data_IF_731145852506
#
_entry.id   IF_731145852506
#
_cell.length_a   1.000
_cell.length_b   1.000
_cell.length_c   1.000
_cell.angle_alpha   90.00
_cell.angle_beta   90.00
_cell.angle_gamma   90.00
#
_symmetry.space_group_name_H-M   'P 1'
#
loop_
_entity.id
_entity.type
_entity.pdbx_description
1 polymer ?
#
# COMPACT_ATOMS: atom_id res chain seq x y z
N UNK A 1 0.55 15.19 -21.70
CA UNK A 1 0.15 14.22 -20.75
C UNK A 1 1.04 14.70 -19.44
N UNK A 2 0.38 15.09 -18.32
CA UNK A 2 0.40 15.21 -17.02
C UNK A 2 0.44 14.71 -16.60
N UNK A 3 1.04 13.05 -16.28
CA UNK A 3 1.08 12.18 -15.63
C UNK A 3 0.93 12.42 -14.03
N UNK A 4 0.14 12.49 -13.26
CA UNK A 4 0.12 12.47 -11.45
C UNK A 4 0.96 11.29 -11.37
N UNK A 5 2.18 11.10 -10.91
CA UNK A 5 3.15 9.82 -10.16
C UNK A 5 2.13 8.97 -9.02
N UNK A 6 1.50 10.17 -7.96
CA UNK A 6 0.79 9.44 -6.91
C UNK A 6 -0.39 8.62 -7.73
N UNK A 7 -1.39 9.10 -8.76
CA UNK A 7 -2.11 8.65 -8.95
C UNK A 7 -1.77 7.48 -9.94
N UNK A 8 -0.72 7.27 -10.42
CA UNK A 8 -0.50 6.22 -11.25
C UNK A 8 0.16 5.16 -10.54
N UNK A 9 0.80 5.70 -9.06
CA UNK A 9 1.48 4.40 -8.24
C UNK A 9 0.32 3.87 -7.86
N UNK A 10 -0.59 4.70 -7.10
CA UNK A 10 -1.94 4.28 -6.48
C UNK A 10 -2.64 2.61 -7.25
N UNK A 11 -2.77 3.60 -8.72
CA UNK A 11 -3.53 2.80 -9.73
C UNK A 11 -2.67 1.58 -9.79
N UNK A 12 -1.70 0.99 -9.65
CA UNK A 12 -0.80 -0.11 -9.48
C UNK A 12 -1.00 -0.95 -8.56
N UNK A 13 -1.27 -0.66 -7.26
CA UNK A 13 -1.86 -1.25 -5.82
C UNK A 13 -3.82 -1.08 -5.79
N UNK A 14 -4.34 -0.05 -6.35
CA UNK A 14 -5.63 -0.15 -6.38
C UNK A 14 -6.74 -0.17 -7.50
N UNK A 15 -7.64 0.22 -7.11
CA UNK A 15 -8.56 0.45 -8.95
C UNK A 15 -8.32 2.35 -8.69
N UNK A 16 -8.11 3.01 -7.90
CA UNK A 16 -8.60 4.02 -7.86
C UNK A 16 -9.41 4.81 -7.81
N UNK A 17 -10.54 6.00 -7.84
CA UNK A 17 -11.54 6.45 -7.77
C UNK A 17 -12.21 6.84 -9.50
N UNK A 18 -13.10 7.51 -9.75
CA UNK A 18 -13.59 7.62 -11.12
C UNK A 18 -13.14 9.19 -11.53
N UNK A 19 -12.67 10.21 -10.17
CA UNK A 19 -12.03 11.34 -10.39
C UNK A 19 -10.64 11.18 -11.25
N UNK A 20 -9.78 9.82 -10.54
CA UNK A 20 -8.23 9.49 -11.01
C UNK A 20 -7.90 8.78 -12.03
N UNK A 21 -9.48 8.12 -12.48
CA UNK A 21 -9.73 7.75 -13.42
C UNK A 21 -9.51 8.49 -14.94
N UNK A 22 -10.95 9.57 -14.77
CA UNK A 22 -10.90 10.38 -15.75
C UNK A 22 -9.66 11.19 -16.13
N UNK A 23 -8.95 11.69 -14.74
CA UNK A 23 -7.51 12.25 -14.94
C UNK A 23 -6.28 11.64 -15.96
N UNK A 24 -6.44 10.28 -15.72
CA UNK A 24 -5.73 9.55 -16.03
C UNK A 24 -5.68 9.70 -17.89
N UNK A 25 -7.35 9.35 -18.10
CA UNK A 25 -7.68 9.90 -19.90
C UNK A 25 -7.44 10.81 -20.04
N UNK A 26 -6.67 11.82 -19.67
CA UNK A 26 -7.02 13.66 -19.97
C UNK A 26 -8.57 13.79 -20.31
N UNK A 27 -9.28 13.40 -19.71
CA UNK A 27 -11.04 13.92 -19.45
C UNK A 27 -10.72 15.42 -18.76
N UNK A 28 -11.86 16.28 -19.19
CA UNK A 28 -11.85 17.61 -18.55
C UNK A 28 -12.90 17.46 -17.15
N UNK A 29 -12.22 17.57 -16.33
CA UNK A 29 -12.82 17.87 -14.68
C UNK A 29 -12.50 19.17 -14.33
N UNK A 30 -13.98 20.00 -13.93
CA UNK A 30 -14.40 21.09 -13.39
C UNK A 30 -13.39 21.35 -12.49
N UNK A 31 -13.68 22.56 -11.99
CA UNK A 31 -12.59 23.17 -10.82
C UNK A 31 -13.01 22.32 -9.38
N UNK A 32 -14.11 22.25 -8.77
CA UNK A 32 -14.90 21.04 -7.99
C UNK A 32 -14.38 19.96 -7.95
N UNK A 33 -13.59 19.77 -8.96
CA UNK A 33 -13.50 18.25 -9.29
C UNK A 33 -11.87 17.63 -8.89
N UNK A 34 -11.32 19.02 -9.73
CA UNK A 34 -10.11 18.61 -9.76
C UNK A 34 -9.44 19.06 -8.05
N UNK A 35 -10.07 20.33 -7.42
CA UNK A 35 -9.72 20.43 -5.97
C UNK A 35 -10.19 18.98 -4.96
N UNK A 36 -11.10 18.23 -5.40
CA UNK A 36 -11.65 17.05 -4.98
C UNK A 36 -10.28 16.01 -4.88
N UNK A 37 -10.08 16.06 -6.21
CA UNK A 37 -8.63 14.91 -6.34
C UNK A 37 -7.63 15.45 -5.86
N UNK A 38 -7.64 16.63 -5.71
CA UNK A 38 -6.36 17.16 -5.32
C UNK A 38 -6.42 16.39 -3.43
N UNK A 39 -6.99 16.65 -2.56
CA UNK A 39 -7.48 15.84 -1.67
C UNK A 39 -7.24 14.45 -1.20
N UNK A 40 -7.73 13.70 -2.56
CA UNK A 40 -7.18 12.56 -2.41
C UNK A 40 -5.82 12.21 -2.95
N UNK A 41 -5.41 12.69 -4.05
CA UNK A 41 -3.77 12.46 -4.07
C UNK A 41 -3.23 12.76 -2.74
N UNK A 42 -3.44 13.74 -2.23
CA UNK A 42 -2.54 14.52 -1.02
C UNK A 42 -2.51 12.90 0.23
N UNK A 43 -4.02 12.83 0.15
CA UNK A 43 -3.83 10.99 0.87
C UNK A 43 -3.29 10.07 0.60
N UNK A 44 -3.52 9.49 -0.69
CA UNK A 44 -3.01 8.44 -1.19
C UNK A 44 -1.22 8.70 -0.99
N UNK A 45 -0.69 10.03 -1.12
CA UNK A 45 0.88 10.11 -0.83
C UNK A 45 1.39 9.94 0.15
N UNK A 46 0.28 10.09 1.09
CA UNK A 46 0.99 10.07 2.88
C UNK A 46 0.33 8.30 2.97
N UNK A 47 0.13 7.91 2.60
CA UNK A 47 -0.53 6.55 2.78
C UNK A 47 0.59 5.70 1.94
N UNK A 48 0.88 5.93 0.92
CA UNK A 48 2.16 5.37 -0.50
C UNK A 48 3.57 5.27 0.13
N UNK A 49 3.52 6.24 1.37
CA UNK A 49 4.99 6.81 2.46
C UNK A 49 4.49 6.12 3.57
N UNK A 50 3.30 5.17 4.10
CA UNK A 50 3.58 4.84 5.46
C UNK A 50 3.47 3.09 5.47
N UNK A 51 4.56 2.54 6.37
CA UNK A 51 4.83 1.22 6.48
C UNK A 51 3.79 0.34 7.00
N UNK A 52 3.28 1.16 7.34
CA UNK A 52 1.77 0.33 8.26
C UNK A 52 0.69 0.15 7.50
N UNK A 53 0.18 1.40 6.65
CA UNK A 53 -0.67 1.32 5.42
C UNK A 53 0.02 -0.29 4.26
N UNK A 54 1.34 0.01 4.19
CA UNK A 54 1.82 -1.25 3.26
C UNK A 54 1.89 -2.31 3.84
N UNK A 55 2.39 -2.79 5.12
CA UNK A 55 1.77 -3.70 6.01
C UNK A 55 0.55 -3.80 6.29
N UNK A 56 -0.32 -3.20 6.21
CA UNK A 56 -1.83 -3.92 6.10
C UNK A 56 -2.51 -4.24 4.62
N UNK A 57 -1.94 -3.98 3.58
CA UNK A 57 -1.66 -4.52 2.57
C UNK A 57 -1.58 -5.71 2.28
N UNK A 58 -0.24 -5.98 2.73
CA UNK A 58 0.34 -7.29 2.22
C UNK A 58 -0.10 -7.92 3.07
N UNK A 59 -0.21 -7.89 4.17
CA UNK A 59 -0.78 -8.98 5.47
C UNK A 59 -2.04 -9.61 5.10
N UNK A 60 -3.16 -8.25 4.88
CA UNK A 60 -4.31 -8.75 4.21
C UNK A 60 -4.40 -9.83 2.94
N UNK A 61 -3.58 -9.23 1.85
CA UNK A 61 -3.25 -10.15 1.05
C UNK A 61 -3.17 -11.54 1.28
N UNK A 62 -2.29 -11.73 1.90
CA UNK A 62 -0.99 -13.51 1.91
C UNK A 62 -2.22 -13.74 2.78
N UNK A 63 -3.06 -13.09 3.98
CA UNK A 63 -3.93 -14.06 4.94
C UNK A 63 -5.43 -14.23 4.17
N UNK A 64 -5.33 -13.79 3.53
CA UNK A 64 -6.84 -13.68 2.46
C UNK A 64 -6.25 -15.51 1.59
N UNK A 65 -5.19 -15.89 0.80
CA UNK A 65 -4.84 -16.67 -0.17
C UNK A 65 -4.83 -17.41 0.95
N UNK A 66 -3.85 -17.35 2.12
CA UNK A 66 -3.57 -18.88 2.77
C UNK A 66 -4.77 -19.48 3.44
N UNK A 67 -5.77 -18.10 4.24
CA UNK A 67 -6.83 -19.38 4.27
C UNK A 67 -8.16 -19.87 3.79
N UNK A 68 -7.91 -19.24 2.63
CA UNK A 68 -8.38 -20.01 1.30
C UNK A 68 -8.08 -21.19 0.97
N UNK A 69 -6.56 -21.50 0.98
CA UNK A 69 -5.79 -22.58 0.23
C UNK A 69 -5.99 -23.58 1.49
N UNK A 70 -6.33 -23.48 2.60
CA UNK A 70 -6.36 -24.04 3.98
C UNK A 70 -7.68 -24.18 4.14
N UNK A 71 -8.84 -24.00 3.54
CA UNK A 71 -10.49 -23.68 3.91
C UNK A 71 -10.90 -23.34 4.66
N UNK A 72 -10.33 -22.57 5.54
CA UNK A 72 -10.36 -22.04 7.01
C UNK A 72 -11.03 -20.26 7.06
N UNK A 73 -11.41 -20.20 8.12
CA UNK A 73 -11.27 -18.68 8.19
C UNK A 73 -11.01 -18.17 9.27
N UNK A 74 -10.40 -16.90 9.60
CA UNK A 74 -10.22 -16.10 11.08
C UNK A 74 -8.75 -15.42 10.64
N UNK A 75 -8.15 -15.17 11.79
CA UNK A 75 -7.10 -14.39 11.92
C UNK A 75 -5.62 -15.49 11.52
N UNK A 76 -5.04 -14.69 10.53
CA UNK A 76 -3.68 -15.57 9.94
C UNK A 76 -2.46 -15.25 10.68
N UNK A 77 -2.52 -13.75 10.96
CA UNK A 77 -1.45 -12.62 11.97
C UNK A 77 -1.53 -12.52 12.78
N UNK A 78 -0.37 -12.08 13.86
CA UNK A 78 -0.72 -11.59 15.05
C UNK A 78 -1.36 -10.23 15.24
N UNK A 79 -1.21 -9.79 16.40
CA UNK A 79 -1.93 -8.50 16.89
C UNK A 79 -0.89 -7.21 15.92
N UNK A 80 -0.15 -7.58 15.93
CA UNK A 80 0.61 -5.89 15.67
C UNK A 80 2.34 -6.66 15.08
N UNK A 81 2.60 -5.73 13.74
CA UNK A 81 3.45 -5.90 12.86
C UNK A 81 5.06 -5.15 13.91
N UNK A 82 6.09 -5.65 13.73
CA UNK A 82 7.27 -5.51 14.25
C UNK A 82 7.96 -4.74 12.99
N UNK A 83 8.28 -3.19 13.09
CA UNK A 83 9.71 -2.94 12.13
C UNK A 83 10.68 -2.20 12.76
N UNK A 84 12.40 -3.10 12.66
CA UNK A 84 13.36 -2.44 13.31
C UNK A 84 14.08 -2.39 12.34
N UNK A 85 14.68 -1.21 12.06
CA UNK A 85 15.87 -0.53 11.34
C UNK A 85 16.99 -1.21 11.93
N UNK A 86 17.90 -1.90 10.57
CA UNK A 86 18.78 -2.35 11.11
C UNK A 86 19.76 -1.94 10.22
N UNK A 87 20.96 -1.02 11.37
CA UNK A 87 21.95 -0.49 11.27
C UNK A 87 23.67 -0.32 11.66
N UNK A 88 23.34 -1.60 11.50
CA UNK A 88 24.89 -2.25 11.96
C UNK A 88 25.10 -3.67 11.38
N UNK A 89 26.32 -4.50 10.96
CA UNK A 89 26.63 -5.22 11.01
C UNK A 89 26.23 -6.76 11.49
N UNK A 90 26.10 -6.27 13.07
CA UNK A 90 26.05 -7.23 13.65
C UNK A 90 24.10 -7.71 13.86
N UNK A 91 23.28 -6.55 14.15
CA UNK A 91 21.74 -6.77 13.46
C UNK A 91 21.50 -7.25 12.20
N UNK A 92 22.10 -6.87 11.25
CA UNK A 92 21.98 -7.53 9.96
C UNK A 92 22.70 -9.41 10.03
N UNK A 93 23.72 -9.52 10.58
CA UNK A 93 23.75 -10.67 10.84
C UNK A 93 22.90 -11.07 11.98
N UNK A 94 22.48 -10.64 13.05
CA UNK A 94 21.13 -11.59 13.54
C UNK A 94 19.94 -11.60 12.90
N UNK A 95 19.75 -10.84 12.36
CA UNK A 95 18.48 -11.16 11.21
C UNK A 95 18.40 -12.27 10.15
N UNK A 96 19.57 -12.57 9.85
CA UNK A 96 19.77 -13.58 8.87
C UNK A 96 19.91 -14.72 9.55
N UNK A 97 20.78 -14.69 10.67
CA UNK A 97 20.16 -16.20 11.17
C UNK A 97 19.22 -16.30 12.10
N UNK A 98 18.21 -15.45 12.36
CA UNK A 98 17.25 -15.74 12.65
C UNK A 98 16.16 -16.25 11.44
N UNK A 99 16.19 -16.05 10.67
CA UNK A 99 15.53 -16.17 9.08
C UNK A 99 15.61 -17.33 8.44
N UNK A 100 16.91 -17.82 8.62
CA UNK A 100 17.28 -19.35 8.13
C UNK A 100 16.96 -20.63 9.26
N UNK A 101 16.45 -19.86 10.63
CA UNK A 101 15.89 -20.83 11.54
C UNK A 101 14.33 -21.78 11.61
#
# INVERSE_FOLDING_TARGET
MQQCPVISRWHLLFKGNLLSQRYEKDDALSEPELARLAIYISEWRSRLSDISWFMRVLNEAIAREANAEDGCSGRFWEGRFKSQALLDDAALAACMAYVDL
#
